data_IF_211984303449
#
_entry.id   IF_211984303449
#
_cell.length_a   1.000
_cell.length_b   1.000
_cell.length_c   1.000
_cell.angle_alpha   90.00
_cell.angle_beta   90.00
_cell.angle_gamma   90.00
#
_symmetry.space_group_name_H-M   'P 1'
#
loop_
_entity.id
_entity.type
_entity.pdbx_description
1 polymer ?
#
# COMPACT_ATOMS: atom_id res chain seq x y z
N UNK A 1 1.20 -30.15 -25.22
CA UNK A 1 0.86 -29.14 -24.25
C UNK A 1 1.94 -27.57 -24.65
N UNK A 2 1.46 -26.72 -25.23
CA UNK A 2 2.22 -25.59 -26.25
C UNK A 2 3.43 -25.20 -25.16
N UNK A 3 4.62 -25.03 -24.94
CA UNK A 3 6.17 -24.49 -24.26
C UNK A 3 5.70 -22.85 -23.85
N UNK A 4 4.98 -22.71 -24.34
CA UNK A 4 4.26 -21.08 -24.31
C UNK A 4 3.44 -21.30 -22.75
N UNK A 5 2.62 -21.78 -22.72
CA UNK A 5 1.35 -22.04 -21.72
C UNK A 5 2.90 -22.69 -20.26
N UNK A 6 3.45 -23.80 -20.43
CA UNK A 6 4.28 -24.35 -19.72
C UNK A 6 4.82 -22.82 -18.64
N UNK A 7 6.11 -22.17 -19.66
CA UNK A 7 6.59 -21.09 -19.50
C UNK A 7 6.27 -20.46 -18.40
N UNK A 8 4.86 -19.59 -18.94
CA UNK A 8 3.87 -18.68 -18.36
C UNK A 8 3.42 -19.27 -16.78
N UNK A 9 2.98 -21.18 -17.02
CA UNK A 9 2.53 -21.65 -15.39
C UNK A 9 4.07 -21.33 -14.39
N UNK A 10 5.24 -21.54 -14.69
CA UNK A 10 6.33 -21.53 -14.31
C UNK A 10 6.53 -20.04 -13.60
N UNK A 11 6.29 -19.12 -14.28
CA UNK A 11 6.56 -17.54 -13.78
C UNK A 11 5.24 -17.70 -12.93
N UNK A 12 4.13 -17.72 -13.14
CA UNK A 12 2.79 -17.69 -12.26
C UNK A 12 3.52 -18.19 -10.71
N UNK A 13 4.05 -19.44 -10.91
CA UNK A 13 4.71 -20.13 -9.27
C UNK A 13 5.84 -19.58 -9.16
N UNK A 14 6.69 -18.95 -9.99
CA UNK A 14 7.71 -17.97 -9.09
C UNK A 14 7.28 -16.58 -8.40
N UNK A 15 6.32 -15.89 -9.46
CA UNK A 15 6.15 -14.66 -8.76
C UNK A 15 4.93 -15.12 -6.97
N UNK A 16 4.49 -16.12 -7.42
CA UNK A 16 3.43 -16.68 -6.43
C UNK A 16 4.10 -16.96 -5.32
N UNK A 17 5.29 -17.39 -5.13
CA UNK A 17 6.12 -17.73 -3.90
C UNK A 17 7.00 -15.77 -3.53
N UNK A 18 7.42 -15.14 -4.57
CA UNK A 18 8.04 -13.95 -4.19
C UNK A 18 6.71 -13.05 -3.65
N UNK A 19 4.90 -13.56 -4.04
CA UNK A 19 4.29 -12.91 -3.18
C UNK A 19 4.36 -12.55 -1.93
N UNK A 20 4.27 -14.36 -1.58
CA UNK A 20 4.02 -15.01 -0.24
C UNK A 20 4.89 -14.52 0.63
N UNK A 21 6.40 -14.63 0.22
CA UNK A 21 7.65 -14.30 0.83
C UNK A 21 7.63 -12.80 1.73
N UNK A 22 7.14 -11.70 0.75
CA UNK A 22 6.86 -10.16 0.75
C UNK A 22 5.55 -10.18 1.62
N UNK A 23 4.42 -10.72 1.22
CA UNK A 23 3.22 -10.67 2.29
C UNK A 23 3.75 -11.34 3.62
N UNK A 24 4.41 -12.60 4.04
CA UNK A 24 4.81 -12.99 4.98
C UNK A 24 6.08 -11.53 5.67
N UNK A 25 6.85 -11.24 5.42
CA UNK A 25 7.86 -10.30 5.54
C UNK A 25 6.99 -8.51 6.55
N UNK A 26 5.72 -8.51 5.94
CA UNK A 26 4.83 -7.47 6.39
C UNK A 26 3.99 -7.69 7.47
N UNK A 27 4.05 -9.21 7.98
CA UNK A 27 3.32 -9.82 8.53
C UNK A 27 3.39 -10.23 9.78
N UNK A 28 4.70 -10.38 9.96
CA UNK A 28 5.69 -10.76 10.66
C UNK A 28 6.57 -10.15 11.51
N UNK A 29 6.47 -10.49 13.09
CA UNK A 29 7.81 -9.62 13.59
C UNK A 29 9.01 -9.49 13.07
N UNK A 30 9.91 -8.21 13.19
CA UNK A 30 11.01 -8.30 12.71
C UNK A 30 11.67 -7.46 14.10
N UNK A 31 12.33 -8.39 14.72
CA UNK A 31 13.34 -8.48 16.24
C UNK A 31 14.49 -8.30 15.05
N UNK A 32 15.70 -8.06 15.62
CA UNK A 32 17.02 -7.83 15.10
C UNK A 32 17.58 -9.35 14.22
N UNK A 33 17.69 -10.00 15.24
CA UNK A 33 17.73 -11.68 14.53
C UNK A 33 16.91 -11.65 13.24
N UNK A 34 15.65 -11.50 13.31
CA UNK A 34 14.71 -11.33 12.14
C UNK A 34 14.76 -10.53 11.08
N UNK A 35 15.86 -9.67 11.38
CA UNK A 35 16.67 -8.17 10.23
C UNK A 35 17.21 -9.10 9.41
N UNK A 36 18.08 -9.92 9.98
CA UNK A 36 18.51 -11.02 8.81
C UNK A 36 18.01 -11.87 7.85
N UNK A 37 16.66 -12.61 8.35
CA UNK A 37 15.85 -13.36 7.87
C UNK A 37 15.12 -12.34 6.57
N UNK A 38 14.69 -10.71 7.39
CA UNK A 38 13.82 -10.00 6.22
C UNK A 38 14.44 -9.72 5.38
N UNK A 39 16.51 -9.39 5.60
CA UNK A 39 16.94 -9.17 4.18
C UNK A 39 17.23 -10.48 3.64
N UNK A 40 17.73 -11.41 4.30
CA UNK A 40 17.48 -12.27 3.08
C UNK A 40 16.48 -12.96 2.12
N UNK A 41 15.05 -12.75 3.17
CA UNK A 41 14.03 -12.87 2.23
C UNK A 41 13.83 -12.33 1.27
N UNK A 42 13.90 -10.61 1.58
CA UNK A 42 14.21 -9.50 0.31
C UNK A 42 15.00 -9.93 -0.59
N UNK A 43 16.18 -10.22 -0.80
CA UNK A 43 17.14 -11.01 -1.77
C UNK A 43 16.85 -12.03 -2.58
N UNK A 44 15.60 -13.11 -1.81
CA UNK A 44 15.24 -14.39 -2.52
C UNK A 44 14.05 -13.72 -3.75
N UNK A 45 13.24 -12.76 -3.04
CA UNK A 45 12.15 -12.19 -3.94
C UNK A 45 12.53 -11.14 -4.84
N UNK A 46 13.64 -10.58 -5.03
CA UNK A 46 14.47 -10.41 -5.79
C UNK A 46 15.19 -10.86 -7.15
N UNK A 47 15.68 -12.08 -6.54
CA UNK A 47 15.77 -13.55 -7.60
C UNK A 47 15.25 -13.69 -8.17
N UNK A 48 13.74 -13.89 -7.65
CA UNK A 48 12.26 -14.80 -7.91
C UNK A 48 11.69 -13.57 -9.23
N UNK A 49 11.80 -12.20 -8.87
CA UNK A 49 11.64 -11.40 -9.76
C UNK A 49 12.21 -11.27 -11.22
N UNK A 50 13.99 -11.27 -10.76
CA UNK A 50 14.60 -10.96 -11.70
C UNK A 50 14.10 -12.32 -12.72
N UNK A 51 13.90 -13.48 -12.14
CA UNK A 51 14.08 -15.11 -12.78
C UNK A 51 12.58 -14.97 -13.94
N UNK A 52 11.67 -14.16 -13.18
CA UNK A 52 10.04 -13.98 -13.96
C UNK A 52 10.70 -12.82 -15.17
N UNK A 53 11.56 -11.84 -14.79
CA UNK A 53 11.50 -10.88 -15.93
C UNK A 53 11.96 -11.59 -16.79
N UNK A 54 12.97 -12.14 -16.97
CA UNK A 54 14.18 -13.19 -18.49
C UNK A 54 13.11 -13.84 -18.73
N UNK A 55 12.32 -14.62 -17.69
CA UNK A 55 11.42 -15.55 -18.58
C UNK A 55 10.19 -14.71 -19.31
N UNK A 56 10.04 -13.99 -19.06
CA UNK A 56 8.41 -12.74 -19.64
C UNK A 56 9.04 -12.63 -21.36
N UNK A 57 8.30 -12.78 -21.86
CA UNK A 57 8.48 -11.99 -23.33
C UNK A 57 8.03 -10.40 -23.59
N UNK A 58 9.08 -9.86 -23.55
CA UNK A 58 8.82 -8.44 -23.99
C UNK A 58 8.11 -7.70 -25.47
N UNK A 59 7.53 -6.81 -25.76
CA UNK A 59 7.11 -6.11 -26.15
C UNK A 59 8.58 -4.86 -26.44
N UNK A 60 8.74 -4.61 -27.22
CA UNK A 60 9.88 -2.93 -27.53
C UNK A 60 9.08 -2.22 -26.63
N UNK A 61 7.71 -1.95 -26.59
CA UNK A 61 7.03 -0.64 -25.60
C UNK A 61 7.24 -0.94 -24.06
N UNK A 62 7.16 -2.28 -23.79
CA UNK A 62 7.23 -2.76 -22.49
C UNK A 62 8.50 -2.71 -22.20
N UNK A 63 9.56 -3.03 -22.71
CA UNK A 63 11.05 -2.80 -22.88
C UNK A 63 11.63 -1.23 -22.74
N UNK A 64 11.19 -0.28 -23.72
CA UNK A 64 11.60 0.98 -23.63
C UNK A 64 10.66 1.88 -21.76
N UNK A 65 9.31 1.03 -22.07
CA UNK A 65 8.88 1.63 -20.50
C UNK A 65 9.23 1.41 -19.65
N UNK A 66 10.13 -0.07 -19.36
CA UNK A 66 10.78 -1.01 -18.33
C UNK A 66 11.76 -0.03 -17.87
N UNK A 67 13.20 0.51 -19.52
CA UNK A 67 13.99 1.00 -18.66
C UNK A 67 14.02 2.40 -18.35
N UNK A 68 12.33 3.01 -19.05
CA UNK A 68 12.75 4.53 -18.72
C UNK A 68 12.26 4.47 -17.10
N UNK A 69 11.00 3.80 -16.16
CA UNK A 69 11.06 3.80 -15.07
C UNK A 69 12.00 3.32 -14.03
N UNK A 70 12.66 2.54 -14.78
CA UNK A 70 13.56 1.71 -13.71
C UNK A 70 15.14 2.77 -13.65
N UNK A 71 15.40 3.13 -14.75
CA UNK A 71 16.35 4.65 -14.95
C UNK A 71 15.98 5.41 -13.67
N UNK A 72 14.48 6.04 -13.75
CA UNK A 72 13.98 6.60 -12.91
C UNK A 72 14.14 6.42 -11.34
N UNK A 73 13.39 5.45 -10.89
CA UNK A 73 13.71 4.47 -9.79
C UNK A 73 14.96 4.22 -9.43
N UNK A 74 16.27 4.02 -10.34
CA UNK A 74 17.41 3.93 -9.63
C UNK A 74 18.01 5.28 -9.51
N UNK A 75 17.90 5.92 -10.05
CA UNK A 75 18.36 7.54 -9.63
C UNK A 75 17.67 8.16 -8.52
N UNK A 76 16.32 7.79 -8.10
CA UNK A 76 16.04 8.08 -6.90
C UNK A 76 16.48 7.08 -5.74
N UNK A 77 17.00 6.28 -5.83
CA UNK A 77 16.81 5.18 -5.15
C UNK A 77 18.63 5.40 -4.48
N UNK A 78 19.67 6.04 -5.80
CA UNK A 78 20.99 6.35 -5.20
C UNK A 78 20.74 7.60 -3.94
N UNK A 79 19.72 8.44 -4.47
CA UNK A 79 20.05 9.41 -3.34
C UNK A 79 19.03 9.24 -2.22
N UNK A 80 18.12 8.49 -1.94
CA UNK A 80 16.83 8.26 -0.99
C UNK A 80 17.44 6.80 -0.24
N UNK A 81 18.14 6.12 -1.07
CA UNK A 81 18.15 4.76 0.07
C UNK A 81 16.94 4.10 0.23
N UNK A 82 15.48 3.96 -0.80
CA UNK A 82 14.51 3.45 -0.14
C UNK A 82 14.67 2.71 -0.99
N UNK A 83 13.81 1.09 -1.14
CA UNK A 83 13.98 0.10 -2.39
C UNK A 83 12.22 -0.03 -2.67
N UNK A 84 11.56 0.70 -1.64
CA UNK A 84 9.93 0.23 -1.73
C UNK A 84 9.71 0.36 -3.38
N UNK A 85 10.52 1.17 -3.96
CA UNK A 85 10.08 1.56 -5.65
C UNK A 85 10.80 0.72 -6.52
N UNK A 86 11.66 0.15 -6.11
CA UNK A 86 12.31 -0.90 -6.79
C UNK A 86 11.52 -2.24 -6.78
N UNK A 87 11.02 -2.60 -5.77
CA UNK A 87 10.21 -3.70 -5.46
C UNK A 87 8.98 -3.40 -6.23
N UNK A 88 8.45 -2.47 -6.02
CA UNK A 88 7.20 -2.13 -6.43
C UNK A 88 7.33 -2.24 -7.99
N UNK A 89 8.08 -1.54 -8.47
CA UNK A 89 8.30 -1.38 -9.69
C UNK A 89 8.63 -2.75 -10.67
N UNK A 90 9.27 -3.71 -10.33
CA UNK A 90 9.63 -5.03 -11.08
C UNK A 90 8.77 -5.48 -10.92
N UNK A 91 7.74 -5.51 -9.49
CA UNK A 91 6.94 -6.48 -9.07
C UNK A 91 5.89 -5.92 -10.22
N UNK A 92 5.02 -4.71 -10.76
CA UNK A 92 4.33 -4.76 -11.50
C UNK A 92 4.99 -4.95 -13.03
N UNK A 93 6.36 -5.12 -13.71
CA UNK A 93 6.32 -5.70 -14.45
C UNK A 93 6.96 -6.93 -15.05
N UNK A 94 6.62 -7.59 -13.74
CA UNK A 94 6.91 -8.88 -13.76
C UNK A 94 5.98 -9.76 -13.77
N UNK A 95 4.45 -9.44 -13.41
CA UNK A 95 3.50 -9.94 -13.75
C UNK A 95 2.83 -10.09 -15.31
N UNK A 96 3.06 -9.39 -16.11
CA UNK A 96 2.72 -9.85 -17.53
C UNK A 96 1.11 -10.25 -17.96
N UNK A 97 0.84 -11.28 -17.70
CA UNK A 97 -0.89 -11.64 -18.17
C UNK A 97 -1.11 -12.73 -16.98
N UNK A 98 -0.54 -12.64 -15.84
CA UNK A 98 -0.73 -13.14 -14.40
C UNK A 98 -2.32 -12.89 -14.36
N UNK A 99 -2.79 -13.61 -13.13
CA UNK A 99 -4.38 -13.64 -13.15
C UNK A 99 -3.77 -12.88 -11.59
N UNK A 100 -4.22 -11.59 -11.42
CA UNK A 100 -4.32 -11.18 -10.22
C UNK A 100 -4.76 -11.45 -8.99
N UNK A 101 -6.56 -12.02 -9.43
CA UNK A 101 -7.17 -12.90 -8.36
C UNK A 101 -6.49 -13.52 -7.42
N UNK A 102 -5.82 -14.88 -8.48
CA UNK A 102 -4.93 -15.60 -8.09
C UNK A 102 -3.79 -14.92 -7.13
N UNK A 103 -2.71 -13.79 -7.26
CA UNK A 103 -2.20 -13.37 -6.33
C UNK A 103 -2.40 -13.01 -5.22
N UNK A 104 -3.87 -12.12 -5.12
CA UNK A 104 -4.56 -11.32 -4.07
C UNK A 104 -4.55 -13.16 -3.02
N UNK A 105 -5.64 -13.91 -3.68
CA UNK A 105 -5.74 -14.78 -2.41
C UNK A 105 -4.25 -15.47 -1.92
N UNK A 106 -3.01 -15.98 -2.80
CA UNK A 106 -2.21 -16.02 -2.39
C UNK A 106 -1.11 -15.00 -1.26
N UNK A 107 -1.37 -13.80 -1.70
CA UNK A 107 -1.02 -12.50 -0.53
C UNK A 107 -1.94 -13.11 0.60
N UNK A 108 -3.32 -12.99 0.75
CA UNK A 108 -4.44 -13.34 1.42
C UNK A 108 -3.95 -14.49 2.94
N UNK A 109 -3.61 -15.69 2.23
CA UNK A 109 -3.65 -16.87 2.72
C UNK A 109 -2.07 -16.36 3.04
N UNK A 110 -0.94 -16.39 2.29
CA UNK A 110 0.16 -15.57 3.75
C UNK A 110 0.30 -14.93 4.88
N UNK A 111 -0.66 -13.91 4.29
CA UNK A 111 -0.92 -12.91 5.67
C UNK A 111 -1.40 -13.67 6.48
N UNK A 112 -2.73 -14.11 6.52
CA UNK A 112 -3.35 -15.16 7.37
C UNK A 112 -2.42 -15.68 8.02
N UNK A 113 -1.65 -16.28 7.66
CA UNK A 113 -0.35 -17.17 8.26
C UNK A 113 0.40 -16.72 9.30
N UNK A 114 1.02 -15.42 8.24
CA UNK A 114 1.55 -14.51 9.11
C UNK A 114 1.56 -13.75 10.02
N UNK A 115 0.24 -13.38 10.41
CA UNK A 115 -0.63 -12.68 11.14
C UNK A 115 -0.86 -13.57 12.63
N UNK A 116 -1.22 -15.02 12.27
CA UNK A 116 -1.87 -15.96 13.13
C UNK A 116 -0.51 -16.43 13.54
N UNK A 117 0.59 -16.93 13.11
CA UNK A 117 2.05 -17.20 13.92
C UNK A 117 2.12 -15.80 14.85
N UNK A 118 2.64 -14.18 14.51
CA UNK A 118 2.79 -13.06 15.25
C UNK A 118 1.79 -13.64 16.35
N UNK A 119 0.47 -13.82 16.44
CA UNK A 119 -0.30 -14.26 17.58
C UNK A 119 -0.16 -15.08 18.46
N UNK A 120 0.30 -16.50 18.08
CA UNK A 120 0.44 -18.08 18.90
C UNK A 120 2.19 -17.33 19.01
N UNK A 121 3.09 -16.71 18.81
CA UNK A 121 4.33 -16.68 19.05
C UNK A 121 4.06 -15.53 20.47
N UNK A 122 2.99 -14.29 20.37
CA UNK A 122 3.03 -13.41 21.50
C UNK A 122 2.30 -14.25 22.71
N UNK A 123 0.93 -14.91 22.19
CA UNK A 123 0.79 -15.65 23.78
C UNK A 123 1.41 -17.02 24.22
N UNK A 124 2.32 -17.75 23.34
CA UNK A 124 3.36 -17.84 24.10
C UNK A 124 4.48 -17.39 24.63
N UNK A 125 4.38 -15.86 24.20
CA UNK A 125 4.88 -15.51 25.70
C UNK A 125 6.96 -15.12 25.04
N UNK A 126 6.85 -15.78 23.51
CA UNK A 126 8.25 -15.27 22.32
C UNK A 126 8.32 -13.86 21.98
N UNK A 127 7.43 -13.30 22.21
CA UNK A 127 7.18 -11.69 21.49
C UNK A 127 6.97 -10.18 22.49
N UNK A 128 7.55 -9.48 22.71
CA UNK A 128 7.63 -9.14 23.89
C UNK A 128 5.99 -8.32 23.46
N UNK A 129 5.64 -7.76 24.89
CA UNK A 129 4.26 -6.91 25.00
C UNK A 129 4.65 -5.54 24.82
N UNK A 130 4.90 -4.88 23.63
CA UNK A 130 4.80 -3.60 23.42
C UNK A 130 3.76 -2.66 23.64
N UNK A 131 4.38 -2.10 24.73
CA UNK A 131 2.58 -0.84 24.74
C UNK A 131 3.62 0.82 24.65
N UNK A 132 2.68 1.51 23.49
CA UNK A 132 3.10 2.39 23.05
C UNK A 132 2.13 3.41 23.98
N UNK A 133 2.62 4.55 24.18
CA UNK A 133 1.90 5.91 25.23
C UNK A 133 1.88 6.78 24.46
N UNK A 134 0.00 7.77 24.11
CA UNK A 134 0.55 8.22 23.18
C UNK A 134 -0.70 9.70 23.39
N UNK A 135 -0.01 10.39 24.78
CA UNK A 135 -0.99 11.11 25.68
C UNK A 135 -1.31 10.22 26.57
N UNK A 136 -2.78 10.08 27.19
CA UNK A 136 -3.38 8.99 27.80
C UNK A 136 -3.35 8.06 27.26
N UNK A 137 -3.64 7.80 25.92
CA UNK A 137 -3.77 6.58 25.34
C UNK A 137 -2.96 5.99 25.32
N UNK A 138 -3.39 4.73 26.33
CA UNK A 138 -2.34 3.09 25.49
C UNK A 138 -2.51 2.05 24.22
N UNK A 139 -1.82 1.78 23.74
CA UNK A 139 -1.66 1.80 22.57
C UNK A 139 -1.03 0.48 22.28
N UNK A 140 -1.60 -1.15 21.88
CA UNK A 140 -1.13 -2.50 22.15
C UNK A 140 -0.40 -2.83 21.05
N UNK A 141 0.39 -3.85 20.63
CA UNK A 141 1.29 -3.93 19.15
C UNK A 141 0.92 -5.67 18.90
N UNK A 142 0.46 -6.29 20.44
CA UNK A 142 0.47 -7.83 20.38
C UNK A 142 1.05 -8.23 19.61
N UNK A 143 2.50 -8.35 19.73
CA UNK A 143 3.43 -8.51 19.19
C UNK A 143 3.89 -7.97 17.94
N UNK A 144 3.35 -7.34 17.05
CA UNK A 144 4.15 -6.59 15.90
C UNK A 144 5.12 -5.08 17.08
N UNK A 145 5.88 -5.06 15.80
CA UNK A 145 6.87 -3.93 16.53
C UNK A 145 6.21 -2.61 16.09
N UNK A 146 5.44 -2.45 15.85
CA UNK A 146 4.56 -1.03 15.62
C UNK A 146 2.67 -1.41 15.68
N UNK A 147 2.18 -0.55 16.63
CA UNK A 147 0.52 -0.75 16.97
C UNK A 147 -0.41 -0.70 15.52
N UNK A 148 0.02 0.54 14.38
CA UNK A 148 -0.24 0.60 13.47
C UNK A 148 0.17 -1.06 12.36
N UNK A 149 1.48 -1.41 12.33
CA UNK A 149 1.54 -2.57 11.70
C UNK A 149 0.35 -3.34 11.14
N UNK A 150 0.18 -4.12 13.08
CA UNK A 150 -1.64 -4.41 13.44
C UNK A 150 -2.68 -4.15 12.39
N UNK A 151 -2.89 -3.36 12.57
CA UNK A 151 -4.18 -2.71 12.01
C UNK A 151 -4.23 -2.52 10.27
N UNK A 152 -2.81 -2.24 10.01
CA UNK A 152 -2.53 -2.47 8.51
C UNK A 152 -2.74 -4.04 7.97
N UNK A 153 -2.05 -5.08 8.74
CA UNK A 153 -2.36 -5.98 7.98
C UNK A 153 -3.98 -6.77 8.51
N UNK A 154 -4.60 -5.94 9.22
CA UNK A 154 -6.30 -7.02 9.70
C UNK A 154 -6.98 -6.00 8.60
N UNK A 155 -6.75 -4.79 7.60
CA UNK A 155 -7.06 -3.65 7.14
C UNK A 155 -6.76 -4.30 5.75
N UNK A 156 -5.77 -4.75 5.16
CA UNK A 156 -5.84 -5.33 3.86
C UNK A 156 -6.10 -7.00 3.84
N UNK A 157 -6.32 -7.93 4.81
CA UNK A 157 -6.93 -8.69 5.03
C UNK A 157 -8.38 -8.85 4.60
N UNK A 158 -9.13 -8.04 5.33
CA UNK A 158 -10.72 -7.86 5.09
C UNK A 158 -10.30 -6.77 3.54
N UNK A 159 -9.86 -5.95 3.18
CA UNK A 159 -9.63 -5.69 1.66
C UNK A 159 -9.61 -6.63 0.58
N UNK A 160 -8.70 -8.16 1.13
CA UNK A 160 -8.56 -9.02 -0.13
C UNK A 160 -9.67 -10.11 0.17
N UNK A 161 -10.77 -10.68 1.70
CA UNK A 161 -11.73 -10.75 1.65
C UNK A 161 -12.88 -10.43 1.25
N UNK A 162 -12.81 -9.21 1.03
CA UNK A 162 -13.96 -8.30 0.15
C UNK A 162 -13.64 -8.68 -0.95
N UNK A 163 -12.75 -8.69 -1.80
CA UNK A 163 -12.31 -8.41 -3.33
C UNK A 163 -12.22 -9.85 -3.56
N UNK A 164 -11.98 -10.83 -3.41
CA UNK A 164 -11.94 -11.83 -3.46
C UNK A 164 -13.99 -12.90 -3.48
N UNK A 165 -14.09 -12.36 -2.42
CA UNK A 165 -15.72 -12.68 -2.64
C UNK A 165 -17.08 -11.68 -3.02
N UNK A 166 -16.30 -10.69 -3.55
CA UNK A 166 -17.02 -9.50 -4.11
C UNK A 166 -18.83 -9.83 -4.56
N UNK A 167 -19.92 -9.60 -4.21
CA UNK A 167 -20.93 -9.93 -4.89
C UNK A 167 -21.65 -11.28 -4.10
N UNK A 168 -20.88 -11.94 -3.12
CA UNK A 168 -21.42 -12.58 -2.92
C UNK A 168 -21.27 -13.23 -1.35
N UNK A 169 -20.61 -11.76 -0.93
CA UNK A 169 -20.43 -11.77 0.81
C UNK A 169 -21.88 -10.74 1.02
N UNK A 170 -22.54 -11.81 2.31
CA UNK A 170 -23.77 -11.78 2.87
C UNK A 170 -23.60 -10.65 3.97
N UNK A 171 -24.54 -9.80 4.22
CA UNK A 171 -24.48 -8.84 5.81
C UNK A 171 -24.17 -9.36 6.69
N UNK A 172 -24.25 -10.19 7.10
CA UNK A 172 -23.71 -10.60 8.52
C UNK A 172 -22.04 -10.80 8.52
N UNK A 173 -21.18 -10.77 7.43
CA UNK A 173 -19.76 -10.77 7.09
C UNK A 173 -19.40 -9.78 6.89
N UNK A 174 -20.02 -8.58 6.29
CA UNK A 174 -19.86 -7.33 6.59
C UNK A 174 -20.10 -6.89 8.24
N UNK A 175 -21.14 -6.99 8.37
CA UNK A 175 -21.29 -6.66 10.43
C UNK A 175 -20.02 -7.00 11.28
N UNK A 176 -19.77 -8.68 10.84
CA UNK A 176 -18.46 -9.32 11.33
C UNK A 176 -16.88 -8.12 10.96
N UNK A 177 -16.64 -7.52 9.80
CA UNK A 177 -15.44 -7.11 9.27
C UNK A 177 -15.87 -5.78 10.16
N UNK A 178 -16.73 -5.04 10.79
CA UNK A 178 -17.01 -3.90 11.29
C UNK A 178 -16.60 -4.20 12.78
N UNK A 179 -16.94 -5.11 13.19
CA UNK A 179 -16.83 -5.60 14.57
C UNK A 179 -15.56 -5.72 14.54
N UNK A 180 -14.31 -6.19 13.73
CA UNK A 180 -13.29 -6.97 13.91
C UNK A 180 -12.37 -5.63 13.53
N UNK A 181 -12.93 -4.53 12.69
CA UNK A 181 -11.72 -3.68 12.51
C UNK A 181 -11.77 -2.77 13.75
N UNK A 182 -13.53 -2.26 14.28
CA UNK A 182 -13.79 -1.71 15.58
C UNK A 182 -12.43 -2.12 16.72
N UNK A 183 -12.67 -3.67 16.83
CA UNK A 183 -11.79 -3.89 18.11
C UNK A 183 -10.34 -3.50 17.55
N UNK A 184 -9.71 -4.14 16.51
CA UNK A 184 -8.08 -3.97 16.47
C UNK A 184 -7.89 -2.35 16.20
N UNK A 185 -8.83 -1.63 16.04
CA UNK A 185 -8.79 0.17 16.01
C UNK A 185 -8.73 0.68 17.35
N UNK A 186 -9.30 -0.35 18.66
CA UNK A 186 -9.00 0.26 19.82
C UNK A 186 -8.11 -0.27 20.35
N UNK A 187 -7.46 -1.27 19.94
CA UNK A 187 -6.34 -2.07 20.91
C UNK A 187 -5.10 -1.39 19.96
N UNK A 188 -5.13 -0.90 18.62
CA UNK A 188 -4.00 -0.38 17.84
C UNK A 188 -3.93 1.21 17.86
N UNK A 189 -4.93 1.54 18.79
CA UNK A 189 -5.07 3.17 18.59
C UNK A 189 -5.44 3.76 16.95
N UNK A 190 -5.81 3.14 16.43
CA UNK A 190 -5.61 3.27 14.69
C UNK A 190 -6.91 3.52 14.16
N UNK A 191 -7.31 4.97 14.41
CA UNK A 191 -8.53 5.50 14.45
C UNK A 191 -8.91 6.13 12.91
N UNK A 192 -7.94 6.54 12.05
CA UNK A 192 -8.05 7.12 10.76
C UNK A 192 -8.37 5.59 9.69
N UNK A 193 -7.37 4.43 9.53
CA UNK A 193 -7.54 3.05 9.32
C UNK A 193 -9.29 2.71 9.86
N UNK A 194 -9.48 3.00 10.72
CA UNK A 194 -11.03 2.54 10.88
C UNK A 194 -12.02 3.06 10.33
N UNK A 195 -12.04 4.51 10.17
CA UNK A 195 -13.18 5.13 9.71
C UNK A 195 -12.90 5.21 7.82
N UNK A 196 -11.55 4.41 7.34
CA UNK A 196 -11.36 4.37 6.10
C UNK A 196 -12.02 2.94 5.28
N UNK A 197 -11.84 1.85 6.73
CA UNK A 197 -12.21 0.50 6.58
C UNK A 197 -14.13 0.54 6.94
N UNK A 198 -14.26 1.55 7.96
CA UNK A 198 -16.15 1.50 7.82
C UNK A 198 -16.69 2.22 6.47
N UNK A 199 -16.20 3.17 5.73
CA UNK A 199 -16.35 4.21 4.39
C UNK A 199 -16.41 3.01 3.35
N UNK A 200 -15.26 1.84 3.37
CA UNK A 200 -15.32 1.07 2.59
C UNK A 200 -16.10 -0.27 2.17
N UNK A 201 -16.40 -0.61 3.80
CA UNK A 201 -17.33 -1.81 3.98
C UNK A 201 -18.93 -1.06 3.77
N UNK A 202 -19.17 0.63 4.33
CA UNK A 202 -20.26 0.97 3.71
C UNK A 202 -20.68 1.06 2.34
N UNK A 203 -19.65 1.11 2.09
CA UNK A 203 -19.88 1.00 -0.26
C UNK A 203 -20.12 -0.23 -0.47
N UNK A 204 -19.44 -1.25 0.10
CA UNK A 204 -19.68 -2.86 -0.22
C UNK A 204 -21.24 -3.07 0.03
N UNK A 205 -22.05 -2.30 1.08
CA UNK A 205 -23.06 -3.13 1.66
C UNK A 205 -24.09 -2.05 0.52
N UNK A 206 -23.91 -0.90 0.03
CA UNK A 206 -25.16 0.02 -0.21
C UNK A 206 -24.74 0.26 -1.98
N UNK A 207 -23.34 -0.14 -2.38
CA UNK A 207 -23.11 -0.15 -3.72
C UNK A 207 -23.28 -1.09 -4.52
N UNK A 208 -22.81 -1.77 -4.06
CA UNK A 208 -23.02 -3.46 -4.76
C UNK A 208 -24.17 -3.60 -6.03
N UNK A 209 -25.02 -2.71 -6.50
CA UNK A 209 -25.93 -2.50 -6.77
C UNK A 209 -26.50 -1.46 -7.63
N UNK A 210 -25.71 0.20 -6.91
CA UNK A 210 -25.76 1.39 -7.95
C UNK A 210 -24.74 2.23 -8.51
N UNK A 211 -25.24 2.58 -9.19
CA UNK A 211 -24.04 3.99 -10.12
C UNK A 211 -23.93 5.18 -9.68
N UNK A 212 -24.68 5.51 -8.84
CA UNK A 212 -24.63 7.00 -8.23
C UNK A 212 -22.90 7.29 -7.58
N UNK A 213 -22.80 6.61 -6.93
CA UNK A 213 -21.71 6.91 -5.94
C UNK A 213 -20.43 6.83 -6.92
N UNK A 214 -20.07 6.23 -7.99
CA UNK A 214 -19.19 5.80 -9.20
C UNK A 214 -18.89 6.75 -9.91
N UNK A 215 -20.13 7.60 -9.82
CA UNK A 215 -19.65 9.84 -10.42
C UNK A 215 -18.40 9.83 -10.09
N UNK A 216 -18.64 10.48 -8.53
CA UNK A 216 -17.33 11.16 -8.00
C UNK A 216 -15.81 10.17 -7.98
N UNK A 217 -15.86 9.22 -7.69
CA UNK A 217 -14.63 8.12 -7.79
C UNK A 217 -14.43 8.01 -9.16
N UNK A 218 -15.22 8.32 -10.03
CA UNK A 218 -14.44 8.12 -11.74
C UNK A 218 -13.81 9.11 -11.89
N UNK A 219 -13.59 10.72 -11.36
CA UNK A 219 -12.69 11.70 -11.35
C UNK A 219 -11.11 11.11 -10.62
N UNK A 220 -10.46 12.34 -11.04
CA UNK A 220 -9.06 12.41 -10.80
C UNK A 220 -9.00 13.05 -9.50
N UNK A 221 -9.69 11.65 -8.74
CA UNK A 221 -9.47 12.60 -7.12
C UNK A 221 -8.24 11.87 -6.62
N UNK A 222 -7.20 11.36 -6.42
CA UNK A 222 -5.82 10.97 -6.28
C UNK A 222 -5.22 12.45 -6.15
N UNK A 223 -5.35 13.28 -7.49
CA UNK A 223 -4.79 14.43 -7.69
C UNK A 223 -5.34 15.74 -6.68
N UNK A 224 -6.53 15.35 -6.43
CA UNK A 224 -7.73 16.31 -5.29
C UNK A 224 -6.50 16.18 -3.84
N UNK A 225 -6.39 14.89 -3.83
CA UNK A 225 -6.14 14.46 -2.38
C UNK A 225 -4.43 14.45 -2.46
N UNK A 226 -3.48 14.57 -3.39
CA UNK A 226 -2.43 15.15 -3.27
C UNK A 226 -2.55 16.85 -3.14
N UNK A 227 -3.09 17.60 -3.79
CA UNK A 227 -3.39 19.19 -3.45
C UNK A 227 -3.54 19.30 -2.28
N UNK A 228 -5.08 18.69 -1.83
CA UNK A 228 -5.57 18.64 -0.60
C UNK A 228 -4.16 18.57 0.28
N UNK A 229 -4.01 17.64 0.52
CA UNK A 229 -2.47 17.00 1.27
C UNK A 229 -1.64 17.90 1.89
N UNK A 230 -0.99 18.75 0.60
CA UNK A 230 0.31 19.67 0.46
C UNK A 230 -0.55 21.00 1.00
N UNK A 231 -1.66 21.11 0.97
CA UNK A 231 -2.40 22.39 1.15
C UNK A 231 -2.76 22.40 2.74
N UNK A 232 -3.27 21.48 3.37
CA UNK A 232 -3.11 21.41 4.77
C UNK A 232 -2.01 21.53 5.44
N UNK A 233 -1.02 20.71 4.78
CA UNK A 233 0.53 20.70 5.44
C UNK A 233 1.24 21.88 5.41
N UNK A 234 0.81 22.61 4.26
CA UNK A 234 1.47 24.36 4.25
C UNK A 234 0.78 25.52 5.24
N UNK A 235 -0.72 25.12 5.46
CA UNK A 235 -1.35 25.86 6.29
C UNK A 235 -1.02 25.68 7.81
N UNK A 236 -0.93 24.67 7.77
CA UNK A 236 -0.31 23.86 9.37
C UNK A 236 0.02 25.45 10.39
N UNK A 237 -0.57 25.42 11.22
CA UNK A 237 -0.30 26.71 12.28
C UNK A 237 -0.93 26.20 13.67
N UNK A 238 -0.25 26.00 14.61
CA UNK A 238 -0.61 26.43 16.34
C UNK A 238 -1.78 27.03 16.27
N UNK A 239 -1.44 27.65 15.91
CA UNK A 239 -2.52 29.23 16.34
C UNK A 239 -3.75 28.97 15.30
N UNK A 240 -4.04 28.15 14.35
CA UNK A 240 -5.42 28.50 13.85
C UNK A 240 -5.83 26.77 14.32
N UNK A 241 -7.07 27.56 14.81
CA UNK A 241 -7.82 26.36 15.98
C UNK A 241 -8.50 24.89 15.01
N UNK A 242 -8.53 25.41 13.62
CA UNK A 242 -8.92 24.65 12.96
C UNK A 242 -8.05 23.02 12.15
N UNK A 243 -7.11 23.99 12.01
CA UNK A 243 -5.94 22.83 11.69
C UNK A 243 -5.69 22.21 12.67
N UNK A 244 -5.06 22.55 14.03
CA UNK A 244 -4.88 22.23 15.07
C UNK A 244 -5.57 21.12 15.14
N UNK A 245 -7.24 21.09 15.66
CA UNK A 245 -7.70 20.46 15.47
C UNK A 245 -8.06 19.14 14.52
N UNK A 246 -7.78 19.56 12.97
CA UNK A 246 -7.47 18.42 11.90
C UNK A 246 -6.12 17.55 12.60
N UNK A 247 -4.72 17.91 13.05
CA UNK A 247 -3.48 18.01 13.42
C UNK A 247 -3.82 16.82 14.35
N UNK A 248 -4.74 16.93 15.51
CA UNK A 248 -4.84 15.97 16.89
C UNK A 248 -5.64 15.20 16.38
N UNK A 249 -6.72 14.92 15.01
CA UNK A 249 -7.31 13.93 14.76
C UNK A 249 -6.58 13.20 14.01
N UNK A 250 -5.61 13.42 13.26
CA UNK A 250 -4.87 12.73 11.85
C UNK A 250 -3.81 12.75 12.92
N UNK A 251 -3.60 12.41 14.25
CA UNK A 251 -2.86 12.25 15.32
C UNK A 251 -1.45 12.80 15.12
N UNK A 252 -0.88 14.11 14.69
CA UNK A 252 0.37 14.56 14.32
C UNK A 252 0.36 15.16 13.24
N UNK A 253 0.01 14.35 12.19
CA UNK A 253 0.25 13.82 10.60
C UNK A 253 0.89 14.85 9.63
N UNK A 254 0.02 16.10 10.43
CA UNK A 254 -0.26 17.47 9.17
C UNK A 254 1.10 18.18 9.36
N UNK A 255 1.49 18.00 10.77
CA UNK A 255 2.60 18.75 11.20
C UNK A 255 3.54 18.43 10.95
N UNK A 256 3.74 16.70 11.31
CA UNK A 256 5.20 16.24 10.77
C UNK A 256 4.93 16.53 9.38
N UNK A 257 4.09 16.17 8.51
CA UNK A 257 4.20 16.80 6.96
C UNK A 257 4.66 18.30 6.46
N UNK A 258 4.12 19.44 7.40
CA UNK A 258 4.41 21.10 7.71
C UNK A 258 6.45 20.55 7.45
N UNK A 259 6.76 20.31 8.71
CA UNK A 259 7.99 20.14 8.98
C UNK A 259 9.17 19.67 8.05
N UNK A 260 8.26 18.65 7.22
CA UNK A 260 9.25 18.04 6.20
C UNK A 260 9.29 18.79 4.78
N UNK A 261 7.96 19.50 4.06
CA UNK A 261 7.95 20.55 3.77
C UNK A 261 8.96 21.53 4.15
N UNK A 262 8.82 22.22 5.48
CA UNK A 262 9.79 23.20 5.23
C UNK A 262 11.50 23.18 5.89
N UNK A 263 11.68 22.06 6.18
CA UNK A 263 12.86 21.49 6.35
C UNK A 263 13.98 20.89 5.10
N UNK A 264 13.14 20.54 4.15
CA UNK A 264 13.59 19.80 2.87
C UNK A 264 13.30 20.35 1.45
N UNK A 265 14.44 20.66 0.86
CA UNK A 265 14.03 21.40 -0.60
C UNK A 265 13.10 20.35 -1.44
N UNK A 266 12.31 20.60 -2.52
CA UNK A 266 11.63 19.86 -3.81
C UNK A 266 12.68 19.96 -4.67
N UNK A 267 12.64 18.68 -4.99
CA UNK A 267 13.76 18.17 -6.05
C UNK A 267 13.28 17.42 -6.56
N UNK A 268 13.70 17.06 -8.12
CA UNK A 268 13.48 16.40 -9.34
C UNK A 268 13.85 14.65 -8.89
N UNK A 269 14.53 14.81 -7.99
CA UNK A 269 14.87 13.01 -7.93
C UNK A 269 15.05 12.52 -6.17
N UNK A 270 14.21 13.58 -5.44
CA UNK A 270 13.76 13.24 -3.66
C UNK A 270 15.02 13.84 -3.18
N UNK A 271 14.77 13.41 -1.76
CA UNK A 271 15.93 13.73 -0.97
C UNK A 271 16.22 12.37 0.11
N UNK A 272 17.57 12.53 0.81
CA UNK A 272 17.51 11.88 1.78
C UNK A 272 16.98 11.53 2.91
N UNK A 273 15.43 11.19 3.39
CA UNK A 273 15.40 11.58 4.61
C UNK A 273 15.75 10.68 5.59
N UNK A 274 16.44 11.04 6.46
CA UNK A 274 16.72 9.65 7.51
C UNK A 274 15.14 9.81 8.74
N UNK A 275 15.05 8.63 8.57
CA UNK A 275 14.07 7.80 9.39
C UNK A 275 14.11 8.17 10.80
N UNK A 276 14.17 8.90 11.02
CA UNK A 276 13.90 9.46 12.84
C UNK A 276 13.34 8.21 13.67
N UNK A 277 14.15 7.51 14.12
CA UNK A 277 13.60 6.03 15.08
C UNK A 277 14.35 6.64 16.51
N UNK A 278 13.18 7.21 17.09
CA UNK A 278 13.46 7.21 18.25
C UNK A 278 14.46 6.37 19.07
N UNK A 279 16.30 7.27 18.93
CA UNK A 279 16.86 7.64 20.42
C UNK A 279 16.97 8.98 20.69
N UNK A 280 16.01 9.22 21.49
CA UNK A 280 16.20 10.41 22.25
C UNK A 280 16.86 11.57 21.54
N UNK A 281 16.27 12.42 20.73
CA UNK A 281 16.94 14.20 20.33
C UNK A 281 16.14 14.18 22.14
N UNK A 282 17.42 15.11 22.31
CA UNK A 282 17.67 15.99 23.44
C UNK A 282 17.24 17.32 23.33
N UNK A 283 16.00 17.43 22.44
CA UNK A 283 15.11 18.57 21.92
C UNK A 283 13.53 18.36 21.54
N UNK A 284 13.30 16.97 21.92
CA UNK A 284 11.61 17.04 22.39
C UNK A 284 10.79 16.57 21.16
N UNK A 285 11.04 15.89 20.32
CA UNK A 285 10.27 15.74 18.98
C UNK A 285 10.31 14.75 17.87
N UNK A 286 9.67 13.99 17.72
CA UNK A 286 9.96 12.80 16.30
C UNK A 286 9.22 13.25 15.57
N UNK A 287 9.45 13.66 14.20
CA UNK A 287 8.47 13.19 13.31
C UNK A 287 9.39 12.22 11.89
N UNK A 288 7.88 11.64 12.35
CA UNK A 288 7.89 10.62 11.30
C UNK A 288 7.31 11.11 9.58
N UNK A 289 7.64 10.78 8.98
CA UNK A 289 7.11 11.41 7.10
C UNK A 289 6.26 9.91 6.90
N UNK A 290 5.02 9.76 7.93
CA UNK A 290 3.95 9.40 7.38
C UNK A 290 2.69 9.20 6.07
N UNK A 291 3.01 10.39 5.89
CA UNK A 291 1.86 11.47 4.53
C UNK A 291 2.13 11.02 3.23
N UNK A 292 1.83 9.94 2.41
CA UNK A 292 2.42 9.87 1.51
C UNK A 292 2.29 10.41 0.38
N UNK A 293 1.36 11.69 0.07
CA UNK A 293 1.81 12.52 -0.98
C UNK A 293 3.15 13.47 -0.65
N UNK A 294 3.41 13.76 1.13
CA UNK A 294 4.85 14.69 0.95
C UNK A 294 5.91 13.48 1.18
N UNK A 295 5.65 12.61 1.61
CA UNK A 295 6.53 11.30 0.74
C UNK A 295 7.33 11.28 -0.57
N UNK A 296 6.22 11.14 -1.54
CA UNK A 296 6.32 11.15 -2.43
C UNK A 296 6.84 12.76 -3.09
N UNK A 297 6.09 13.47 -2.92
CA UNK A 297 7.22 14.57 -2.79
C UNK A 297 8.62 15.50 -2.58
N UNK A 298 8.36 15.40 -1.26
CA UNK A 298 9.47 15.44 -0.64
C UNK A 298 10.88 14.35 -1.08
N UNK A 299 10.50 13.20 -0.07
CA UNK A 299 11.52 11.51 -0.54
C UNK A 299 11.56 11.33 -1.08
N UNK A 300 10.30 11.47 -2.63
CA UNK A 300 10.68 10.18 -3.27
C UNK A 300 11.17 11.52 -4.63
N UNK A 301 10.50 13.18 -4.71
CA UNK A 301 11.03 13.49 -5.89
C UNK A 301 9.45 14.12 -6.94
N UNK A 302 9.60 14.80 -7.76
CA UNK A 302 8.69 15.34 -8.30
C UNK A 302 8.57 14.89 -9.62
N UNK A 303 9.72 13.75 -10.26
CA UNK A 303 9.02 12.72 -11.09
C UNK A 303 8.43 11.49 -10.87
N UNK A 304 9.01 10.79 -9.63
CA UNK A 304 8.41 9.58 -8.73
C UNK A 304 7.21 9.99 -8.57
N UNK A 305 6.83 11.25 -8.61
CA UNK A 305 5.12 11.97 -7.62
C UNK A 305 4.33 11.97 -8.96
N UNK A 306 5.23 12.56 -10.17
CA UNK A 306 4.16 12.81 -11.11
C UNK A 306 3.68 11.23 -11.77
N UNK A 307 4.91 10.87 -11.84
CA UNK A 307 5.15 9.19 -12.30
C UNK A 307 3.99 8.46 -12.23
N UNK A 308 3.80 8.03 -10.27
CA UNK A 308 2.61 7.52 -9.43
C UNK A 308 0.64 8.29 -9.92
N UNK A 309 1.28 9.43 -10.15
CA UNK A 309 -0.48 9.68 -10.38
C UNK A 309 -0.87 9.57 -11.44
N UNK A 310 0.38 10.13 -12.82
CA UNK A 310 -0.42 9.11 -13.93
C UNK A 310 -0.68 8.10 -14.37
N UNK A 311 0.30 6.96 -13.44
CA UNK A 311 0.46 5.63 -13.28
C UNK A 311 -1.50 5.30 -12.81
N UNK A 312 -1.92 5.89 -11.76
CA UNK A 312 -3.39 6.01 -11.57
C UNK A 312 -4.21 6.31 -12.13
N UNK A 313 -3.71 7.58 -12.93
CA UNK A 313 -4.65 8.20 -13.99
C UNK A 313 -4.63 6.53 -15.23
N UNK A 314 -3.71 6.60 -15.68
CA UNK A 314 -4.33 5.39 -16.76
C UNK A 314 -4.51 4.11 -16.35
N UNK A 315 -4.13 3.60 -15.00
CA UNK A 315 -4.40 2.53 -14.80
C UNK A 315 -6.69 3.18 -14.59
N UNK A 316 -6.71 3.52 -13.87
CA UNK A 316 -8.66 3.84 -13.58
C UNK A 316 -9.00 4.22 -15.30
N UNK A 317 -8.46 4.48 -15.93
CA UNK A 317 -8.71 4.89 -17.77
C UNK A 317 -9.09 3.78 -18.35
N UNK A 318 -8.09 2.91 -18.19
CA UNK A 318 -8.16 1.14 -18.92
C UNK A 318 -8.95 0.45 -18.17
N UNK A 319 -9.36 0.54 -16.76
CA UNK A 319 -10.52 0.08 -15.76
C UNK A 319 -11.66 0.23 -16.20
N UNK A 320 -12.21 1.61 -16.72
CA UNK A 320 -13.67 2.15 -17.30
C UNK A 320 -14.11 1.86 -18.46
N UNK A 321 -12.48 1.29 -19.55
CA UNK A 321 -12.94 1.40 -21.11
C UNK A 321 -13.23 -0.11 -21.00
N UNK A 322 -12.05 -0.98 -20.08
CA UNK A 322 -12.62 -2.60 -20.37
C UNK A 322 -13.95 -2.82 -19.86
N UNK A 323 -14.90 -3.51 -21.26
CA UNK A 323 -15.98 -3.99 -20.64
C UNK A 323 -15.61 -4.70 -19.07
N UNK A 324 -16.95 -4.97 -19.09
CA UNK A 324 -17.09 -5.57 -17.70
C UNK A 324 -17.11 -7.09 -18.02
N UNK A 325 -16.29 -7.52 -17.12
CA UNK A 325 -16.16 -8.69 -18.08
C UNK A 325 -16.64 -9.60 -16.00
N UNK A 326 -17.28 -10.82 -16.52
CA UNK A 326 -18.52 -11.21 -15.39
C UNK A 326 -17.40 -11.57 -13.82
N UNK A 327 -16.10 -11.63 -13.88
CA UNK A 327 -15.51 -12.29 -12.46
C UNK A 327 -14.93 -11.00 -11.78
N UNK A 328 -14.73 -9.95 -12.17
CA UNK A 328 -13.87 -9.08 -11.09
C UNK A 328 -15.15 -7.51 -11.39
N UNK A 329 -15.21 -6.89 -10.65
CA UNK A 329 -16.02 -5.56 -11.06
C UNK A 329 -14.50 -4.60 -10.79
N UNK A 330 -14.70 -4.01 -12.14
CA UNK A 330 -13.96 -3.31 -12.24
C UNK A 330 -14.02 -2.17 -11.50
N UNK A 331 -15.57 -1.63 -11.00
CA UNK A 331 -15.87 -0.48 -9.75
C UNK A 331 -15.19 -0.92 -8.30
N UNK A 332 -14.80 -2.23 -7.95
CA UNK A 332 -14.69 -2.35 -6.77
C UNK A 332 -12.75 -1.99 -6.45
N UNK A 333 -12.16 -2.60 -7.66
CA UNK A 333 -10.71 -1.90 -8.12
C UNK A 333 -10.67 -0.38 -8.02
N UNK A 334 -11.20 0.32 -8.44
CA UNK A 334 -11.44 1.79 -8.61
C UNK A 334 -12.06 2.25 -6.93
N UNK A 335 -12.38 1.82 -6.19
CA UNK A 335 -13.11 2.13 -4.96
C UNK A 335 -11.68 1.86 -4.44
N UNK A 336 -11.56 0.72 -4.21
CA UNK A 336 -10.35 0.28 -3.34
C UNK A 336 -8.59 1.19 -3.73
N UNK A 337 -8.58 1.74 -4.54
CA UNK A 337 -8.35 2.64 -5.17
C UNK A 337 -8.15 4.32 -4.60
N UNK A 338 -9.59 4.27 -4.47
CA UNK A 338 -10.29 5.61 -4.09
C UNK A 338 -9.67 5.64 -2.14
N UNK A 339 -9.84 4.17 -1.40
CA UNK A 339 -10.07 4.28 -0.35
C UNK A 339 -8.11 4.24 -0.22
N UNK A 340 -7.93 3.90 -0.93
CA UNK A 340 -5.83 3.83 -0.91
C UNK A 340 -5.42 5.33 -0.83
N UNK A 341 -5.75 6.37 -1.99
CA UNK A 341 -5.70 7.61 -2.14
C UNK A 341 -6.24 8.61 -0.42
N UNK A 342 -7.06 8.00 0.12
CA UNK A 342 -7.42 8.98 1.20
C UNK A 342 -6.65 8.17 2.40
N UNK A 343 -6.43 6.90 2.68
CA UNK A 343 -5.47 6.71 3.39
C UNK A 343 -3.89 6.97 3.30
N UNK A 344 -3.96 7.32 1.57
CA UNK A 344 -2.30 8.38 1.60
C UNK A 344 -2.58 9.60 2.53
N UNK A 345 -3.75 9.55 2.60
CA UNK A 345 -3.20 11.25 3.30
C UNK A 345 -2.34 11.13 4.76
N UNK A 346 -2.81 10.13 5.08
CA UNK A 346 -2.49 9.82 6.88
C UNK A 346 -1.36 8.51 7.25
N UNK A 347 -0.91 7.67 5.99
CA UNK A 347 -0.34 6.53 5.64
C UNK A 347 0.69 6.48 4.96
N UNK A 348 1.71 5.90 4.42
CA UNK A 348 2.67 5.64 3.72
C UNK A 348 2.57 4.58 3.22
N UNK A 349 1.67 3.47 4.20
CA UNK A 349 1.50 2.22 3.40
C UNK A 349 0.96 1.72 2.23
N UNK A 350 -0.36 2.40 1.44
CA UNK A 350 -1.21 2.44 0.67
C UNK A 350 0.16 2.01 -1.08
N UNK A 351 0.86 2.57 -1.10
CA UNK A 351 1.81 2.51 -1.81
C UNK A 351 2.95 1.36 -1.47
N UNK A 352 3.24 0.54 -0.39
CA UNK A 352 4.08 -0.42 0.21
C UNK A 352 3.53 -1.84 -0.40
N UNK A 353 4.04 -2.35 -1.80
CA UNK A 353 3.79 -3.46 -1.88
C UNK A 353 3.87 -4.67 -1.75
N UNK A 354 4.63 -4.87 -0.16
CA UNK A 354 4.32 -5.50 1.05
C UNK A 354 3.12 -5.93 1.74
N UNK A 355 2.23 -4.62 1.68
CA UNK A 355 0.88 -4.42 2.17
C UNK A 355 -0.18 -4.69 1.13
N UNK A 356 0.17 -3.93 0.50
CA UNK A 356 -0.67 -3.45 -0.41
C UNK A 356 -0.84 -4.36 -1.97
N UNK A 357 -0.80 -5.55 -2.27
CA UNK A 357 -0.84 -6.46 -3.56
C UNK A 357 -1.58 -5.91 -4.80
N UNK A 358 -3.26 -5.28 -4.61
CA UNK A 358 -3.62 -3.99 -5.42
C UNK A 358 -3.20 -3.21 -6.46
N UNK A 359 -1.51 -2.81 -5.29
CA UNK A 359 -0.82 -2.32 -6.62
C UNK A 359 -0.61 -2.88 -7.98
N UNK A 360 -0.52 -4.11 -8.12
CA UNK A 360 -0.16 -5.04 -9.13
C UNK A 360 -0.86 -4.66 -10.28
N UNK A 361 -2.33 -3.96 -9.69
CA UNK A 361 -3.23 -3.37 -11.47
C UNK A 361 -2.33 -2.32 -12.05
N UNK A 362 -1.57 -1.95 -11.38
CA UNK A 362 -0.82 -0.84 -12.47
C UNK A 362 -0.28 -1.67 -13.49
N UNK A 363 0.33 -3.00 -13.64
CA UNK A 363 0.60 -3.80 -14.68
C UNK A 363 -0.66 -3.84 -15.94
N UNK A 364 -1.80 -3.34 -15.81
CA UNK A 364 -2.85 -2.90 -16.67
C UNK A 364 -2.13 -1.92 -17.93
N UNK A 365 -1.58 -1.10 -17.06
CA UNK A 365 0.08 -0.11 -17.74
C UNK A 365 -0.01 -0.21 -19.14
N UNK A 366 0.33 -1.97 -18.79
CA UNK A 366 1.49 -2.47 -19.80
C UNK A 366 0.97 -3.50 -21.17
N UNK A 367 -0.73 -3.25 -20.94
CA UNK A 367 -1.22 -4.06 -22.00
C UNK A 367 -1.45 -3.02 -22.57
N UNK A 368 -1.65 -3.70 -24.04
CA UNK A 368 -1.63 -2.59 -25.31
C UNK A 368 -3.54 -2.43 -24.91
N UNK A 369 -4.09 -1.19 -24.82
CA UNK A 369 -5.41 -0.81 -25.07
C UNK A 369 -6.16 -1.21 -26.16
N UNK A 370 -7.22 -1.87 -26.00
CA UNK A 370 -8.04 -3.32 -26.77
C UNK A 370 -7.72 -2.43 -28.14
N UNK A 371 -7.20 -3.92 -28.96
CA UNK A 371 -7.04 -4.14 -30.52
C UNK A 371 -7.99 -5.25 -30.06
N UNK A 372 -8.92 -5.20 -29.71
CA UNK A 372 -9.51 -5.82 -29.97
C UNK A 372 -10.12 -5.68 -31.72
N UNK A 373 -9.31 -6.42 -32.77
CA UNK A 373 -9.52 -7.37 -33.85
C UNK A 373 -9.19 -8.65 -33.65
#
# INVERSE_FOLDING_TARGET
MNINKKIASYRGGIIGVAVILISLNSALFINLSSLTIYYISKIIVMVLIILSLILKRWTKRNVFLFSLVFTIVLSVYNITRDDGLIFLSSFVFSIGELNIKKLVRISLIARLMGVSITFLFFILGFLPHLIYLRGADQRFSLGFIQPNLLFANIFYIILGLVFLRFGKIKIYEISFYYIISFIFAQISGNRTGFYLMFLFLTYVLFCSNRDKFLFIVKRNWWVIFFFVSIALSLMYSPYNNLIALLDAVTAGRINQANYFLNNFPITLFGNKVTKMYTTVSYTGSVHILDNLYVSLLVQQGILITIGVLVSISVMIKKLKNSIPNEKIDNNLIIMLFFIFGMYGLFEKSPLDISYNIFLLYFSLILKKGNNYD
#
